data_IF_407837084176
#
_entry.id   IF_407837084176
#
_cell.length_a   1.000
_cell.length_b   1.000
_cell.length_c   1.000
_cell.angle_alpha   90.00
_cell.angle_beta   90.00
_cell.angle_gamma   90.00
#
_symmetry.space_group_name_H-M   'P 1'
#
loop_
_entity.id
_entity.type
_entity.pdbx_description
1 polymer ?
#
# COMPACT_ATOMS: atom_id res chain seq x y z
N UNK A 1 -20.08 -11.53 17.15
CA UNK A 1 -20.79 -11.23 16.13
C UNK A 1 -19.67 -9.90 15.73
N UNK A 2 -19.36 -9.35 17.39
CA UNK A 2 -18.30 -7.83 16.58
C UNK A 2 -16.73 -8.20 15.99
N UNK A 3 -16.68 -9.22 16.06
CA UNK A 3 -15.23 -9.36 15.06
C UNK A 3 -15.18 -9.59 13.84
N UNK A 4 -16.45 -9.89 13.04
CA UNK A 4 -16.33 -9.40 11.28
C UNK A 4 -16.96 -7.90 11.01
N UNK A 5 -17.32 -7.57 12.02
CA UNK A 5 -17.86 -6.10 11.55
C UNK A 5 -16.45 -5.35 11.77
N UNK A 6 -15.53 -5.59 12.64
CA UNK A 6 -14.34 -4.86 13.51
C UNK A 6 -13.54 -4.62 12.39
N UNK A 7 -12.94 -6.34 11.63
CA UNK A 7 -12.26 -6.45 10.17
C UNK A 7 -12.84 -6.04 9.20
N UNK A 8 -14.23 -5.89 8.79
CA UNK A 8 -13.91 -5.33 7.53
C UNK A 8 -14.02 -3.52 7.60
N UNK A 9 -14.31 -3.27 8.62
CA UNK A 9 -13.74 -2.02 8.98
C UNK A 9 -12.36 -1.59 9.17
N UNK A 10 -11.34 -2.36 9.39
CA UNK A 10 -9.96 -2.50 9.44
C UNK A 10 -9.46 -2.85 7.65
N UNK A 11 -10.36 -3.46 7.32
CA UNK A 11 -10.03 -3.89 5.91
C UNK A 11 -10.35 -2.67 4.84
N UNK A 12 -11.45 -2.36 4.83
CA UNK A 12 -12.01 -1.12 4.34
C UNK A 12 -10.78 0.25 4.33
N UNK A 13 -10.45 0.85 5.67
CA UNK A 13 -9.21 1.44 5.67
C UNK A 13 -7.90 1.16 4.98
N UNK A 14 -7.46 -0.23 5.16
CA UNK A 14 -7.00 -0.57 4.53
C UNK A 14 -6.47 -0.84 3.27
N UNK A 15 -7.42 -0.70 2.49
CA UNK A 15 -8.22 -0.94 0.86
C UNK A 15 -7.61 0.54 0.52
N UNK A 16 -8.25 1.65 1.17
CA UNK A 16 -8.12 2.84 1.18
C UNK A 16 -6.64 3.45 0.78
N UNK A 17 -6.36 2.95 1.83
CA UNK A 17 -4.66 3.49 1.77
C UNK A 17 -3.66 2.35 0.65
N UNK A 18 -4.23 1.48 0.52
CA UNK A 18 -3.35 0.81 -0.50
C UNK A 18 -3.51 1.89 -1.71
N UNK A 19 -4.60 2.01 -2.04
CA UNK A 19 -5.22 2.72 -3.46
C UNK A 19 -4.16 3.96 -2.95
N UNK A 20 -4.21 5.03 -2.07
CA UNK A 20 -3.49 6.14 -1.80
C UNK A 20 -1.90 5.81 -2.13
N UNK A 21 -1.22 4.68 -1.59
CA UNK A 21 -0.53 4.54 -1.99
C UNK A 21 0.36 3.84 -3.25
N UNK A 22 -0.49 3.40 -3.36
CA UNK A 22 -0.41 3.03 -5.20
C UNK A 22 -0.16 3.92 -6.16
N UNK A 23 -1.40 5.07 -6.24
CA UNK A 23 -1.98 6.41 -6.95
C UNK A 23 -0.48 7.43 -6.47
N UNK A 24 0.27 6.91 -5.37
CA UNK A 24 1.38 7.74 -5.40
C UNK A 24 2.55 7.47 -6.02
N UNK A 25 2.65 6.35 -6.06
CA UNK A 25 4.12 5.88 -6.49
C UNK A 25 3.95 5.92 -7.81
N UNK A 26 2.69 5.56 -8.23
CA UNK A 26 2.24 5.91 -10.06
C UNK A 26 2.38 6.93 -10.56
N UNK A 27 1.82 7.97 -9.81
CA UNK A 27 2.38 9.21 -10.26
C UNK A 27 3.63 9.76 -10.07
N UNK A 28 4.35 9.19 -9.09
CA UNK A 28 6.03 9.26 -9.08
C UNK A 28 6.12 8.87 -10.33
N UNK A 29 6.26 7.40 -10.78
CA UNK A 29 7.54 6.99 -11.95
C UNK A 29 6.66 7.60 -13.11
N UNK A 30 5.44 8.30 -13.67
CA UNK A 30 5.02 9.22 -14.34
C UNK A 30 5.82 10.27 -14.35
N UNK A 31 5.99 11.25 -13.23
CA UNK A 31 6.55 12.44 -13.01
C UNK A 31 8.22 12.24 -13.80
N UNK A 32 8.68 11.21 -13.56
CA UNK A 32 9.95 11.05 -13.67
C UNK A 32 10.07 9.84 -14.44
N UNK A 33 9.25 9.72 -16.17
CA UNK A 33 9.40 8.76 -16.70
C UNK A 33 9.85 7.42 -16.26
N UNK A 34 9.46 7.00 -15.33
CA UNK A 34 10.49 5.95 -14.79
C UNK A 34 9.24 4.67 -15.58
N UNK A 35 9.45 3.58 -16.19
CA UNK A 35 8.73 2.91 -16.90
C UNK A 35 9.01 1.44 -15.20
N UNK A 36 7.89 0.37 -15.75
CA UNK A 36 8.35 -0.58 -14.86
C UNK A 36 9.57 -1.44 -15.19
N UNK A 37 10.02 -2.25 -14.15
CA UNK A 37 11.44 -2.78 -14.49
C UNK A 37 12.32 -2.04 -14.54
N UNK A 38 12.60 -1.11 -14.62
CA UNK A 38 13.42 0.22 -14.23
C UNK A 38 13.51 0.56 -12.51
N UNK A 39 12.79 0.74 -12.03
CA UNK A 39 13.45 0.68 -10.54
C UNK A 39 12.50 -0.20 -9.34
N UNK A 40 13.30 -1.17 -9.17
CA UNK A 40 13.09 -2.85 -8.47
C UNK A 40 12.42 -2.15 -7.12
N UNK A 41 12.67 -1.17 -6.58
CA UNK A 41 12.03 -0.44 -4.91
C UNK A 41 10.85 -0.57 -5.99
N UNK A 42 10.26 0.75 -6.30
CA UNK A 42 9.09 1.25 -6.87
C UNK A 42 8.11 0.22 -7.24
N UNK A 43 8.97 -0.99 -8.21
CA UNK A 43 7.95 -2.17 -8.37
C UNK A 43 7.70 -3.46 -7.38
N UNK A 44 8.34 -2.97 -6.13
CA UNK A 44 7.90 -4.30 -4.98
C UNK A 44 7.45 -2.94 -4.26
N UNK A 45 6.80 -2.38 -4.29
CA UNK A 45 6.09 -1.28 -3.62
C UNK A 45 4.76 -1.29 -4.33
N UNK A 46 4.65 -1.07 -5.62
CA UNK A 46 3.30 -1.20 -6.34
C UNK A 46 2.85 -2.52 -6.07
N UNK A 47 3.80 -3.40 -6.20
CA UNK A 47 3.02 -4.86 -5.82
C UNK A 47 2.98 -5.33 -4.77
N UNK A 48 3.97 -4.80 -3.81
CA UNK A 48 2.95 -5.34 -2.17
C UNK A 48 1.59 -4.17 -1.96
N UNK A 49 1.68 -3.50 -2.38
CA UNK A 49 0.21 -2.59 -2.21
C UNK A 49 -0.73 -3.02 -2.79
N UNK A 50 -0.42 -4.15 -4.59
CA UNK A 50 -1.73 -4.43 -5.32
C UNK A 50 -1.82 -6.04 -4.00
N UNK A 51 -1.17 -6.57 -3.44
CA UNK A 51 -1.28 -7.27 -3.14
C UNK A 51 -2.26 -6.97 -1.45
N UNK A 52 -1.52 -6.24 -0.88
CA UNK A 52 -2.66 -6.08 0.22
C UNK A 52 -3.74 -5.44 0.10
N UNK A 53 -4.06 -4.62 -1.20
CA UNK A 53 -5.52 -3.96 -1.43
C UNK A 53 -6.06 -5.30 -1.82
N UNK A 54 -6.00 -6.14 -2.90
CA UNK A 54 -6.78 -7.65 -3.15
C UNK A 54 -6.96 -8.12 -1.62
N UNK A 55 -5.99 -8.63 -1.12
CA UNK A 55 -6.32 -9.40 0.19
C UNK A 55 -7.33 -8.68 0.93
N UNK A 56 -7.75 -7.53 1.20
CA UNK A 56 -8.28 -7.15 1.98
C UNK A 56 -9.65 -7.08 1.11
N UNK A 57 -9.92 -7.68 0.37
CA UNK A 57 -11.49 -8.75 -0.33
C UNK A 57 -11.27 -10.43 0.41
N UNK A 58 -10.41 -10.79 1.13
CA UNK A 58 -10.80 -12.16 1.38
C UNK A 58 -11.22 -11.98 3.04
N UNK A 59 -11.52 -12.98 3.29
CA UNK A 59 -11.99 -13.50 4.66
C UNK A 59 -10.33 -13.13 5.62
N UNK A 60 -10.05 -12.79 6.33
CA UNK A 60 -9.26 -12.21 7.38
C UNK A 60 -9.61 -12.18 9.09
N UNK A 61 -8.60 -12.61 9.53
CA UNK A 61 -8.84 -12.64 10.86
C UNK A 61 -8.31 -11.26 11.74
N UNK A 62 -8.90 -10.71 12.24
CA UNK A 62 -7.99 -9.24 13.25
C UNK A 62 -6.76 -9.25 12.99
N UNK A 63 -6.14 -10.22 13.23
CA UNK A 63 -4.45 -9.78 13.25
C UNK A 63 -4.10 -9.85 12.20
N UNK A 64 -4.63 -10.34 11.04
CA UNK A 64 -3.74 -10.43 9.52
C UNK A 64 -4.49 -9.14 8.88
N UNK A 65 -5.68 -8.38 9.15
CA UNK A 65 -6.34 -6.98 8.88
C UNK A 65 -5.21 -6.16 9.83
N UNK A 66 -4.86 -5.82 11.33
CA UNK A 66 -3.82 -5.56 11.42
C UNK A 66 -2.28 -5.03 11.08
N UNK A 67 -1.59 -6.91 10.64
CA UNK A 67 -0.73 -7.02 10.26
C UNK A 67 -0.59 -5.93 8.72
N UNK A 68 -1.77 -6.12 7.81
CA UNK A 68 -1.80 -5.38 7.02
C UNK A 68 -1.18 -4.09 7.06
N UNK A 69 -2.39 -3.35 8.01
CA UNK A 69 -1.63 -2.05 8.54
C UNK A 69 -0.68 -1.64 8.85
N UNK A 70 -0.50 -2.48 10.02
CA UNK A 70 1.49 -2.24 9.96
C UNK A 70 2.25 -2.44 8.71
N UNK A 71 1.99 -2.70 7.78
CA UNK A 71 2.31 -2.81 6.78
C UNK A 71 2.71 -1.93 5.79
N UNK A 72 1.42 -1.09 5.64
CA UNK A 72 0.76 -0.04 4.80
C UNK A 72 1.56 1.03 5.44
N UNK A 73 1.98 1.37 6.94
CA UNK A 73 2.44 2.41 7.48
C UNK A 73 3.82 2.44 7.19
N UNK A 74 4.67 0.84 7.08
CA UNK A 74 5.83 0.71 6.48
C UNK A 74 5.89 1.42 4.71
N UNK A 75 5.47 0.94 4.12
CA UNK A 75 5.22 1.68 2.61
C UNK A 75 4.70 2.90 2.55
N UNK A 76 4.17 3.41 3.55
CA UNK A 76 3.85 4.81 3.63
C UNK A 76 4.91 5.09 3.80
N UNK A 77 5.44 5.16 4.90
CA UNK A 77 7.35 5.76 5.03
C UNK A 77 8.21 5.64 3.47
N UNK A 78 8.11 4.47 2.80
CA UNK A 78 8.82 4.31 1.98
C UNK A 78 8.52 4.98 0.99
N UNK A 79 7.51 5.73 0.67
CA UNK A 79 6.84 6.21 -0.39
C UNK A 79 6.99 7.75 0.38
N UNK A 80 7.05 8.40 1.19
CA UNK A 80 7.56 9.61 2.33
C UNK A 80 9.32 9.90 1.44
N UNK A 81 9.73 8.62 1.85
CA UNK A 81 11.36 9.29 1.69
C UNK A 81 11.92 9.18 0.42
N UNK A 82 11.06 8.30 -0.68
CA UNK A 82 11.51 8.32 -2.69
C UNK A 82 11.28 9.78 -2.21
N UNK A 83 9.80 10.61 -1.95
CA UNK A 83 9.27 11.80 -2.29
C UNK A 83 10.35 12.82 -2.02
N UNK A 84 10.97 12.98 -0.47
CA UNK A 84 11.98 13.20 -0.49
C UNK A 84 13.27 13.84 -0.78
N UNK A 85 13.60 12.55 -1.11
CA UNK A 85 15.14 12.24 -2.06
C UNK A 85 14.71 12.69 -3.49
N UNK A 86 13.71 12.71 -4.01
CA UNK A 86 14.27 13.31 -5.80
C UNK A 86 13.17 14.72 -5.82
N UNK A 87 12.47 15.38 -4.26
CA UNK A 87 12.09 16.86 -4.69
C UNK A 87 13.87 17.92 -3.95
N UNK A 88 14.82 17.42 -4.20
CA UNK A 88 16.05 17.35 -3.55
C UNK A 88 17.14 17.25 -5.42
#
# INVERSE_FOLDING_TARGET
MDSLYEVSQINEVNREWAAQIWARIDSYMDKFNIEEGQDLLLDNILFLVVEIYNNAFSPKTIKEAEKNKNQLELLQKLADKLKEKMSK
#
